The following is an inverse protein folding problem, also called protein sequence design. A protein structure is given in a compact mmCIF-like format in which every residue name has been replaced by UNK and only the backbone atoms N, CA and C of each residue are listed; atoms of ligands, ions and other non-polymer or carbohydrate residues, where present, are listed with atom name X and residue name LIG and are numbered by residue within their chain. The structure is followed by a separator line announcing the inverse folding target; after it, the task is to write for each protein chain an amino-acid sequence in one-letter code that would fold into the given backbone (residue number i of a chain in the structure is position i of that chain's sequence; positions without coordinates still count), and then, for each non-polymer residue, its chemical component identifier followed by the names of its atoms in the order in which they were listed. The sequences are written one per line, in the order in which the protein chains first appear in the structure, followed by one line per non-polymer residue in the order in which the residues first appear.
data_IF_942633200129
#
_entry.id   IF_942633200129
#
_cell.length_a   1.000
_cell.length_b   1.000
_cell.length_c   1.000
_cell.angle_alpha   90.00
_cell.angle_beta   90.00
_cell.angle_gamma   90.00
#
_symmetry.space_group_name_H-M   'P 1'
#
loop_
_entity.id
_entity.type
_entity.pdbx_description
1 polymer ?
#
# COMPACT_ATOMS: atom_id res chain seq x y z
N UNK A 1 13.94 -13.17 5.07
CA UNK A 1 14.58 -13.08 6.02
C UNK A 1 14.69 -11.80 6.98
N UNK A 2 14.32 -12.37 7.92
CA UNK A 2 15.21 -10.50 9.03
C UNK A 2 16.23 -10.79 9.28
N UNK A 3 17.29 -10.28 8.92
CA UNK A 3 18.88 -10.77 9.86
C UNK A 3 18.79 -10.91 11.28
N UNK A 4 19.63 -12.00 12.08
CA UNK A 4 19.02 -11.54 13.42
C UNK A 4 20.21 -10.52 14.32
N UNK A 5 21.24 -9.95 13.66
CA UNK A 5 21.72 -8.78 14.00
C UNK A 5 21.27 -7.22 13.95
N UNK A 6 20.06 -7.50 13.34
CA UNK A 6 19.36 -6.11 12.52
C UNK A 6 18.20 -5.47 14.08
N UNK A 7 19.09 -4.49 14.23
CA UNK A 7 18.33 -4.06 15.52
C UNK A 7 17.34 -3.24 15.09
N UNK A 8 17.14 -2.58 14.03
CA UNK A 8 15.97 -1.21 13.32
C UNK A 8 14.54 -1.84 13.54
N UNK A 9 13.67 -1.81 13.23
CA UNK A 9 12.62 -1.94 12.13
C UNK A 9 12.12 -1.43 11.01
N UNK A 10 11.90 -2.05 9.96
CA UNK A 10 11.63 -1.85 8.82
C UNK A 10 10.01 -2.09 8.13
N UNK A 11 9.41 -0.67 8.50
CA UNK A 11 8.04 -0.29 8.09
C UNK A 11 7.97 0.36 6.70
N UNK A 12 6.93 0.02 5.33
CA UNK A 12 7.06 0.52 4.34
C UNK A 12 5.81 1.42 4.64
N UNK A 13 5.97 2.68 3.88
CA UNK A 13 4.67 3.32 3.78
C UNK A 13 4.23 3.68 2.94
N UNK A 14 2.86 3.05 2.06
CA UNK A 14 2.67 3.05 0.62
C UNK A 14 0.86 2.70 0.58
N UNK A 15 0.57 2.86 -0.84
CA UNK A 15 -1.06 2.55 -0.86
C UNK A 15 -0.40 1.64 -2.69
N UNK A 16 0.03 1.03 -2.79
CA UNK A 16 -0.21 0.48 -4.22
C UNK A 16 0.45 -0.99 -3.62
N UNK A 17 -0.45 -2.16 -3.54
CA UNK A 17 0.00 -3.43 -2.86
C UNK A 17 0.98 -4.54 -4.05
N UNK A 18 1.00 -4.00 -5.12
CA UNK A 18 2.19 -4.30 -6.09
C UNK A 18 3.48 -3.76 -6.03
N UNK A 19 4.07 -2.34 -5.45
CA UNK A 19 5.16 -1.95 -4.60
C UNK A 19 5.55 -2.56 -3.58
N UNK A 20 4.15 -2.68 -2.67
CA UNK A 20 4.48 -3.37 -1.58
C UNK A 20 5.24 -5.14 -2.04
N UNK A 21 4.80 -5.62 -2.66
CA UNK A 21 5.08 -6.98 -3.10
C UNK A 21 6.68 -6.66 -3.46
N UNK A 22 6.44 -5.69 -4.27
CA UNK A 22 8.45 -5.75 -5.16
C UNK A 22 9.01 -5.28 -3.93
N UNK A 23 8.92 -4.40 -2.69
CA UNK A 23 9.36 -4.31 -1.96
C UNK A 23 9.99 -5.56 -0.96
N UNK A 24 9.13 -6.51 -0.72
CA UNK A 24 8.91 -7.66 -0.22
C UNK A 24 9.58 -8.72 -0.80
N UNK A 25 9.80 -8.56 -2.01
CA UNK A 25 10.79 -9.38 -2.89
C UNK A 25 12.12 -8.65 -2.58
N UNK A 26 12.36 -7.37 -2.58
CA UNK A 26 13.78 -6.81 -2.86
C UNK A 26 14.34 -7.25 -1.29
N UNK A 27 13.64 -7.29 -0.54
CA UNK A 27 14.14 -7.21 0.90
C UNK A 27 13.95 -8.24 1.39
N UNK A 28 13.12 -9.10 1.04
CA UNK A 28 13.14 -10.98 2.02
C UNK A 28 12.04 -10.29 3.14
N UNK A 29 11.62 -9.20 3.95
CA UNK A 29 11.20 -9.42 5.06
C UNK A 29 10.92 -7.65 5.19
N UNK A 30 9.45 -7.00 5.49
CA UNK A 30 9.08 -5.94 6.28
C UNK A 30 9.12 -6.23 7.82
N UNK A 31 8.57 -5.29 8.82
CA UNK A 31 8.19 -5.44 10.36
C UNK A 31 6.58 -4.83 10.17
N UNK A 32 6.39 -5.01 9.12
CA UNK A 32 4.56 -4.26 8.81
C UNK A 32 4.97 -2.78 8.17
N UNK A 33 3.53 -1.79 7.63
CA UNK A 33 3.22 -1.25 6.72
C UNK A 33 2.53 0.18 7.16
N UNK A 34 2.64 1.08 7.07
CA UNK A 34 1.34 2.12 7.02
C UNK A 34 1.05 2.68 6.06
N UNK A 35 -0.45 3.06 5.83
CA UNK A 35 -0.79 3.32 4.47
C UNK A 35 -1.98 4.85 5.41
N UNK A 36 -2.23 5.33 4.15
CA UNK A 36 -3.08 7.05 4.45
C UNK A 36 -4.10 7.27 2.91
N UNK A 37 -4.77 8.03 2.86
CA UNK A 37 -5.94 8.45 2.05
C UNK A 37 -4.98 8.97 0.68
N UNK A 38 -3.83 10.02 1.00
CA UNK A 38 -3.03 10.50 0.35
C UNK A 38 -1.98 9.28 -0.18
N UNK A 39 -1.79 8.25 0.12
CA UNK A 39 -1.37 7.05 -0.83
C UNK A 39 -2.12 6.68 -1.59
N UNK A 40 -3.51 6.16 -1.43
CA UNK A 40 -4.47 5.90 -1.78
C UNK A 40 -4.54 6.42 -2.86
N UNK A 41 -4.63 7.88 -3.12
CA UNK A 41 -4.74 8.70 -3.84
C UNK A 41 -3.54 8.51 -5.16
N UNK A 42 -2.62 7.74 -4.80
CA UNK A 42 -1.22 7.99 -5.69
C UNK A 42 -1.33 6.30 -6.48
N UNK A 43 -2.04 5.71 -5.95
CA UNK A 43 -2.56 4.24 -6.25
C UNK A 43 -2.80 4.29 -8.30
N UNK A 44 -2.28 3.77 -8.99
CA UNK A 44 -2.33 3.76 -10.58
C UNK A 44 -3.62 3.68 -10.75
N UNK A 45 -5.04 2.98 -9.64
CA UNK A 45 -6.05 3.24 -10.44
C UNK A 45 -6.66 4.42 -10.07
N UNK A 46 -6.23 4.62 -9.07
CA UNK A 46 -6.59 6.39 -8.24
C UNK A 46 -6.20 7.07 -9.19
N UNK A 47 -4.94 7.02 -10.09
CA UNK A 47 -3.98 8.09 -10.82
C UNK A 47 -5.25 8.07 -12.31
N UNK A 48 -5.03 7.14 -12.45
CA UNK A 48 -6.18 6.87 -14.10
C UNK A 48 -7.35 7.34 -13.65
N UNK A 49 -8.06 6.87 -12.88
CA UNK A 49 -9.49 8.00 -13.01
C UNK A 49 -9.38 9.07 -12.98
N UNK A 50 -8.61 10.44 -12.16
CA UNK A 50 -8.09 11.47 -12.02
C UNK A 50 -7.64 12.03 -13.55
N UNK A 51 -6.81 11.08 -13.92
CA UNK A 51 -5.91 11.83 -15.23
C UNK A 51 -7.27 11.71 -16.31
N UNK A 52 -8.67 11.27 -16.30
CA UNK A 52 -9.77 10.71 -17.15
C UNK A 52 -10.49 12.02 -17.06
N UNK A 53 -9.90 13.11 -15.77
CA UNK A 53 -11.14 13.84 -14.88
C UNK A 53 -12.01 13.67 -14.13
N UNK A 54 -12.42 12.02 -14.02
CA UNK A 54 -13.43 11.29 -13.35
C UNK A 54 -12.83 11.37 -11.67
N UNK A 55 -14.41 11.65 -11.40
CA UNK A 55 -14.33 11.50 -9.30
C UNK A 55 -14.72 10.85 -8.91
N UNK A 56 -14.29 10.51 -7.92
CA UNK A 56 -14.92 9.49 -6.78
C UNK A 56 -16.21 9.76 -6.15
N UNK A 57 -16.87 9.13 -5.73
CA UNK A 57 -18.51 9.51 -4.85
C UNK A 57 -17.82 8.86 -3.48
N UNK A 58 -18.10 9.76 -2.54
CA UNK A 58 -17.50 9.33 -1.26
C UNK A 58 -17.61 7.72 -0.90
N UNK A 59 -18.79 7.15 -0.92
CA UNK A 59 -18.84 5.31 -1.11
C UNK A 59 -17.71 4.85 -1.90
N UNK A 60 -17.71 5.39 -3.09
CA UNK A 60 -16.33 4.70 -3.90
C UNK A 60 -15.41 4.80 -3.35
N UNK A 61 -14.75 5.71 -2.55
CA UNK A 61 -13.64 5.85 -2.46
C UNK A 61 -13.43 5.11 -0.89
N UNK A 62 -14.18 5.00 -0.25
CA UNK A 62 -14.07 4.36 0.90
C UNK A 62 -13.93 2.86 0.73
N UNK A 63 -14.99 2.57 -0.22
CA UNK A 63 -14.61 0.95 -0.84
C UNK A 63 -13.48 0.76 -1.39
N UNK A 64 -12.91 1.40 -1.72
CA UNK A 64 -11.71 1.63 -2.58
C UNK A 64 -10.58 1.50 -1.69
N UNK A 65 -10.52 2.53 -0.81
CA UNK A 65 -9.57 2.27 0.33
C UNK A 65 -9.39 1.31 0.71
N UNK A 66 -10.53 1.00 1.53
CA UNK A 66 -11.14 -0.78 2.50
C UNK A 66 -10.37 -1.89 1.81
N UNK A 67 -10.77 -1.93 0.55
CA UNK A 67 -10.07 -2.64 -0.74
C UNK A 67 -8.60 -3.22 -0.67
N UNK A 68 -8.14 -1.86 -0.99
CA UNK A 68 -6.45 -1.86 -1.07
C UNK A 68 -5.81 -1.75 0.47
N UNK A 69 -6.36 -1.53 1.71
CA UNK A 69 -5.78 -1.94 2.37
C UNK A 69 -6.23 -3.47 2.92
N UNK A 70 -7.15 -3.76 2.68
CA UNK A 70 -7.09 -5.33 3.07
C UNK A 70 -6.21 -6.25 2.08
N UNK A 71 -6.05 -5.82 1.12
CA UNK A 71 -5.44 -6.79 0.15
C UNK A 71 -3.72 -6.26 0.59
N UNK A 72 -3.53 -5.02 1.33
CA UNK A 72 -2.17 -5.25 1.68
C UNK A 72 -1.68 -5.88 3.12
N UNK A 73 -3.04 -5.94 3.91
CA UNK A 73 -2.97 -6.54 5.45
C UNK A 73 -2.79 -8.09 5.18
N UNK A 74 -3.25 -8.72 3.67
CA UNK A 74 -2.30 -10.07 3.93
C UNK A 74 -0.65 -10.21 3.38
N UNK A 75 -0.23 -9.13 3.05
CA UNK A 75 0.71 -8.70 2.83
C UNK A 75 1.88 -8.74 3.62
N UNK A 76 1.75 -7.77 5.00
CA UNK A 76 2.27 -7.77 5.96
C UNK A 76 2.22 -8.80 6.97
N UNK A 77 2.85 -8.62 8.16
CA UNK A 77 2.85 -9.09 9.19
C UNK A 77 1.68 -8.37 10.34
#
# INVERSE_FOLDING_TARGET
MRPANLNSKIFLDGGDPSETREALKLLGFLDGQTTNPTLIAKNPIAQEKIKKGEKFSPEEILYFYKDVVKELSILIP
#
